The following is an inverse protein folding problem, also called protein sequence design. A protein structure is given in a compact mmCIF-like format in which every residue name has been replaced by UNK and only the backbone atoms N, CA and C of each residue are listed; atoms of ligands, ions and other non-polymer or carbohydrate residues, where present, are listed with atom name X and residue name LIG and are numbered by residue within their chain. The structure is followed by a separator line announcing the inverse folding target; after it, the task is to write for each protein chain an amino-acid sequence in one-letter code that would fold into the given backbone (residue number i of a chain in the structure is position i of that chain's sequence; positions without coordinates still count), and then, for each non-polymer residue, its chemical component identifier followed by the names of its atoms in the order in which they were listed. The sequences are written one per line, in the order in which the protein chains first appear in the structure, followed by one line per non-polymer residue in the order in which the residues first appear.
data_IF_649292257524
#
_entry.id   IF_649292257524
#
_cell.length_a   1.000
_cell.length_b   1.000
_cell.length_c   1.000
_cell.angle_alpha   90.00
_cell.angle_beta   90.00
_cell.angle_gamma   90.00
#
_symmetry.space_group_name_H-M   'P 1'
#
loop_
_entity.id
_entity.type
_entity.pdbx_description
1 polymer ?
#
# COMPACT_ATOMS: atom_id res chain seq x y z
N UNK A 1 -15.59 -29.63 4.77
CA UNK A 1 -15.69 -27.83 4.38
C UNK A 1 -14.61 -27.44 4.78
N UNK A 2 -14.17 -27.01 3.26
CA UNK A 2 -12.75 -26.00 2.92
C UNK A 2 -13.93 -24.67 2.25
N UNK A 3 -13.70 -23.93 3.08
CA UNK A 3 -14.71 -22.56 2.68
C UNK A 3 -13.26 -21.86 2.24
N UNK A 4 -12.27 -21.90 2.09
CA UNK A 4 -11.35 -21.36 1.27
C UNK A 4 -10.37 -22.46 1.20
N UNK A 5 -9.98 -22.20 -0.39
CA UNK A 5 -8.38 -23.12 -0.59
C UNK A 5 -7.25 -22.82 0.04
N UNK A 6 -7.17 -22.57 2.11
CA UNK A 6 -6.05 -22.01 2.39
C UNK A 6 -4.48 -23.24 1.67
N UNK A 7 -4.07 -22.22 0.64
CA UNK A 7 -2.97 -22.23 0.09
C UNK A 7 -1.79 -20.97 1.00
N UNK A 8 -0.28 -21.74 0.91
CA UNK A 8 0.49 -20.79 1.63
C UNK A 8 0.34 -19.22 0.89
N UNK A 9 0.49 -18.97 -0.57
CA UNK A 9 0.17 -17.83 -1.07
C UNK A 9 -0.85 -16.83 -0.44
N UNK A 10 -1.56 -17.82 -0.36
CA UNK A 10 -3.48 -17.15 -0.31
C UNK A 10 -3.27 -16.30 1.51
N UNK A 11 -2.64 -17.20 2.65
CA UNK A 11 -2.18 -17.00 3.38
C UNK A 11 -1.76 -15.80 3.95
N UNK A 12 -0.34 -15.63 3.05
CA UNK A 12 0.18 -14.71 2.95
C UNK A 12 -0.16 -13.38 2.65
N UNK A 13 -1.02 -13.61 1.46
CA UNK A 13 -1.75 -12.35 0.74
C UNK A 13 -2.76 -11.29 2.21
N UNK A 14 -3.79 -12.69 2.77
CA UNK A 14 -4.58 -12.45 3.94
C UNK A 14 -3.73 -11.69 4.83
N UNK A 15 -2.86 -12.28 5.47
CA UNK A 15 -2.03 -11.69 6.34
C UNK A 15 -1.68 -10.49 6.59
N UNK A 16 -0.86 -10.32 4.74
CA UNK A 16 -0.29 -8.83 5.18
C UNK A 16 -1.39 -7.50 4.72
N UNK A 17 -2.98 -8.11 4.28
CA UNK A 17 -3.93 -7.28 4.83
C UNK A 17 -4.14 -6.53 5.93
N UNK A 18 -3.73 -7.70 7.03
CA UNK A 18 -4.07 -7.75 7.88
C UNK A 18 -3.28 -6.75 8.81
N UNK A 19 -2.37 -6.80 8.51
CA UNK A 19 -1.07 -6.12 9.40
C UNK A 19 -1.22 -4.99 8.53
N UNK A 20 -1.45 -4.77 7.39
CA UNK A 20 -1.45 -3.31 6.62
C UNK A 20 -2.46 -2.31 7.41
N UNK A 21 -3.89 -2.90 7.60
CA UNK A 21 -4.83 -2.50 8.35
C UNK A 21 -4.63 -1.86 10.06
N UNK A 22 -4.03 -2.89 10.62
CA UNK A 22 -3.32 -2.81 11.68
C UNK A 22 -2.11 -1.85 11.86
N UNK A 23 -1.11 -1.76 11.32
CA UNK A 23 -0.44 -0.68 10.79
C UNK A 23 -1.03 0.60 10.71
N UNK A 24 -2.08 0.69 10.20
CA UNK A 24 -2.92 1.77 10.00
C UNK A 24 -3.49 2.22 10.91
N UNK A 25 -4.09 1.57 11.58
CA UNK A 25 -5.21 1.34 13.19
C UNK A 25 -4.00 2.57 14.16
N UNK A 26 -2.86 1.67 14.20
CA UNK A 26 -1.79 1.87 15.05
C UNK A 26 -1.42 3.38 14.53
N UNK A 27 -1.05 3.59 13.41
CA UNK A 27 -0.21 5.08 12.44
C UNK A 27 -1.51 6.07 13.32
N UNK A 28 -2.86 6.19 12.67
CA UNK A 28 -3.91 7.05 13.17
C UNK A 28 -3.50 7.35 14.64
N UNK A 29 -3.99 6.21 15.66
CA UNK A 29 -3.49 6.19 16.98
C UNK A 29 -2.75 7.23 17.55
N UNK A 30 -1.33 6.84 16.71
CA UNK A 30 0.01 7.40 17.32
C UNK A 30 -0.14 9.12 16.84
N UNK A 31 -0.32 9.11 15.61
CA UNK A 31 0.01 10.51 14.93
C UNK A 31 -1.90 11.09 13.70
N UNK A 32 -2.71 11.41 14.84
CA UNK A 32 -3.72 12.06 14.64
C UNK A 32 -3.64 13.02 13.63
N UNK A 33 -3.32 12.95 12.53
CA UNK A 33 -3.12 13.96 11.71
C UNK A 33 -4.21 14.61 10.96
N UNK A 34 -4.16 15.67 11.43
CA UNK A 34 -5.81 16.70 10.86
C UNK A 34 -5.27 16.93 9.42
N UNK A 35 -6.66 16.82 9.14
CA UNK A 35 -7.21 16.99 7.20
C UNK A 35 -5.83 17.90 6.54
N UNK A 36 -4.89 17.54 6.41
CA UNK A 36 -3.99 18.38 5.21
C UNK A 36 -4.62 18.54 3.83
N UNK A 37 -5.44 19.51 3.59
CA UNK A 37 -5.32 20.02 2.34
C UNK A 37 -4.04 19.49 1.45
N UNK A 38 -3.44 18.91 0.47
CA UNK A 38 -2.53 19.11 0.09
C UNK A 38 -3.13 19.38 -1.72
N UNK A 39 -2.21 18.75 -2.05
CA UNK A 39 -2.43 19.20 -4.17
C UNK A 39 -3.76 18.65 -4.84
N UNK A 40 -4.56 18.12 -4.32
CA UNK A 40 -6.01 18.08 -4.70
C UNK A 40 -6.60 18.81 -3.37
N UNK A 41 -7.92 19.51 -3.47
CA UNK A 41 -8.37 20.36 -2.92
C UNK A 41 -9.42 19.37 -1.97
N UNK A 42 -9.85 18.28 -1.36
CA UNK A 42 -10.22 16.90 -1.00
C UNK A 42 -9.34 16.64 0.43
N UNK A 43 -10.56 17.06 1.24
CA UNK A 43 -9.97 16.50 2.45
C UNK A 43 -9.46 14.68 2.43
N UNK A 44 -8.01 14.23 2.24
CA UNK A 44 -7.77 12.97 2.28
C UNK A 44 -6.83 12.61 4.00
N UNK A 45 -7.67 11.75 3.97
CA UNK A 45 -6.91 11.10 5.63
C UNK A 45 -5.68 10.74 5.28
N UNK A 46 -5.17 10.62 6.39
CA UNK A 46 -3.85 9.51 6.15
C UNK A 46 -3.76 8.05 5.63
N UNK A 47 -5.00 7.46 6.16
CA UNK A 47 -5.11 6.10 5.65
C UNK A 47 -5.53 6.27 4.27
N UNK A 48 -5.90 7.32 3.63
CA UNK A 48 -6.29 7.70 2.21
C UNK A 48 -5.01 7.41 1.15
N UNK A 49 -4.23 8.24 1.92
CA UNK A 49 -2.87 8.53 1.39
C UNK A 49 -1.86 7.20 1.26
N UNK A 50 -1.85 6.34 2.25
CA UNK A 50 -1.37 5.24 2.27
C UNK A 50 -1.98 4.03 0.93
N UNK A 51 -3.53 4.02 1.62
CA UNK A 51 -4.24 3.22 0.42
C UNK A 51 -3.72 3.58 -1.32
N UNK A 52 -3.69 4.85 -1.19
CA UNK A 52 -3.11 5.46 -2.60
C UNK A 52 -1.75 5.04 -2.80
N UNK A 53 -1.19 4.78 -2.08
CA UNK A 53 0.18 4.73 -2.38
C UNK A 53 0.53 3.21 -2.66
N UNK A 54 -0.36 2.10 -1.91
CA UNK A 54 -0.39 0.92 -2.16
C UNK A 54 -1.17 0.45 -3.74
N UNK A 55 -2.15 1.03 -3.78
CA UNK A 55 -2.48 1.06 -5.11
C UNK A 55 -1.86 1.31 -6.43
N UNK A 56 -1.09 2.45 -6.75
CA UNK A 56 -0.47 2.89 -7.65
C UNK A 56 0.93 1.64 -7.69
N UNK A 57 1.41 1.74 -5.90
CA UNK A 57 2.49 0.21 -6.32
C UNK A 57 2.13 -0.95 -7.00
N UNK A 58 0.45 -1.36 -6.73
CA UNK A 58 -0.07 -2.81 -7.68
C UNK A 58 0.41 -2.28 -8.73
N UNK A 59 -0.33 -1.19 -9.15
CA UNK A 59 -0.30 -0.89 -10.72
C UNK A 59 0.97 -1.07 -11.11
N UNK A 60 2.14 0.08 -10.50
CA UNK A 60 3.38 -0.08 -11.05
C UNK A 60 4.11 -1.64 -10.89
N UNK A 61 3.60 -2.47 -10.22
CA UNK A 61 3.74 -4.24 -10.50
C UNK A 61 3.20 -4.43 -11.56
N UNK A 62 2.21 -4.07 -11.90
CA UNK A 62 1.63 -4.84 -13.42
C UNK A 62 2.07 -4.00 -14.61
N UNK A 63 2.48 -2.78 -15.00
CA UNK A 63 3.19 -2.49 -15.48
C UNK A 63 4.41 -2.85 -15.57
N UNK A 64 5.16 -3.14 -14.52
CA UNK A 64 6.81 -3.81 -14.65
C UNK A 64 6.64 -5.50 -15.07
N UNK A 65 5.57 -5.81 -14.70
CA UNK A 65 5.47 -7.15 -15.10
C UNK A 65 5.01 -7.11 -16.57
N UNK A 66 4.72 -6.60 -16.97
CA UNK A 66 3.68 -6.60 -18.44
C UNK A 66 4.73 -5.96 -19.54
N UNK A 67 5.64 -5.36 -18.98
CA UNK A 67 6.83 -4.55 -19.63
C UNK A 67 8.16 -5.42 -19.42
N UNK A 68 8.72 -5.38 -18.15
CA UNK A 68 9.46 -6.35 -18.35
C UNK A 68 9.90 -7.76 -17.43
N UNK A 69 11.13 -8.32 -18.02
CA UNK A 69 11.33 -9.72 -16.54
C UNK A 69 12.53 -9.29 -16.15
N UNK A 70 13.05 -7.95 -15.52
CA UNK A 70 13.52 -8.10 -14.58
C UNK A 70 13.72 -8.33 -13.27
N UNK A 71 14.30 -8.15 -12.59
CA UNK A 71 14.28 -8.51 -10.91
C UNK A 71 12.98 -7.76 -10.53
N UNK A 72 11.85 -8.92 -9.76
CA UNK A 72 10.69 -8.22 -8.93
C UNK A 72 11.41 -7.38 -8.07
N UNK A 73 12.53 -7.87 -7.35
CA UNK A 73 13.52 -7.17 -6.14
C UNK A 73 13.57 -5.59 -6.11
N UNK A 74 14.06 -5.43 -7.92
CA UNK A 74 14.22 -3.84 -7.73
C UNK A 74 12.87 -3.41 -7.95
N UNK A 75 12.05 -4.06 -8.71
CA UNK A 75 10.71 -2.82 -8.10
C UNK A 75 10.28 -2.45 -6.89
N UNK A 76 9.96 -4.05 -6.01
CA UNK A 76 10.13 -3.92 -4.52
C UNK A 76 10.81 -2.70 -3.71
N UNK A 77 12.01 -2.34 -4.06
CA UNK A 77 12.50 -1.07 -3.30
C UNK A 77 11.51 0.11 -4.01
N UNK A 78 12.00 0.27 -5.48
CA UNK A 78 11.00 1.49 -6.05
C UNK A 78 9.51 1.69 -5.45
N UNK A 79 8.80 0.94 -5.12
CA UNK A 79 7.48 0.51 -5.09
C UNK A 79 7.33 0.97 -3.31
N UNK A 80 8.59 0.77 -2.50
CA UNK A 80 9.16 0.83 -0.95
C UNK A 80 8.89 2.53 -1.06
N UNK A 81 9.95 3.08 -1.71
CA UNK A 81 10.47 4.49 -1.87
C UNK A 81 9.14 5.24 -2.14
N UNK A 82 8.03 4.44 -3.65
CA UNK A 82 7.54 5.44 -3.92
C UNK A 82 5.94 5.57 -2.67
N UNK A 83 5.56 4.53 -2.25
CA UNK A 83 5.07 4.97 -1.19
C UNK A 83 5.22 5.97 -0.05
N UNK A 84 6.45 5.63 0.34
CA UNK A 84 7.05 6.60 1.37
C UNK A 84 7.00 8.50 0.60
N UNK A 85 7.17 8.38 -0.74
CA UNK A 85 6.94 9.76 -1.19
C UNK A 85 5.76 10.18 -1.34
N UNK A 86 4.44 9.14 -1.38
CA UNK A 86 3.02 9.74 -1.34
C UNK A 86 2.28 10.22 -0.13
N UNK A 87 3.22 9.58 1.27
CA UNK A 87 2.83 9.55 2.36
C UNK A 87 3.71 10.95 2.51
N UNK A 88 4.68 11.60 2.44
CA UNK A 88 5.61 12.79 2.86
C UNK A 88 4.84 13.99 2.09
N UNK A 89 4.49 13.31 0.76
CA UNK A 89 3.74 14.72 -0.24
C UNK A 89 2.20 14.62 -0.57
N UNK A 90 1.42 13.58 -0.11
CA UNK A 90 -0.22 13.74 -0.12
C UNK A 90 -0.30 14.41 1.20
#
# INVERSE_FOLDING_TARGET
MAWMEWTVPTAIFCGAIILIVIAMTVWQTLAPSLERRGFLPIPTTPGDRLFMGILSSVYLFFVWIALTHFSLWILLAVAIIWIAVVMIWG
#
